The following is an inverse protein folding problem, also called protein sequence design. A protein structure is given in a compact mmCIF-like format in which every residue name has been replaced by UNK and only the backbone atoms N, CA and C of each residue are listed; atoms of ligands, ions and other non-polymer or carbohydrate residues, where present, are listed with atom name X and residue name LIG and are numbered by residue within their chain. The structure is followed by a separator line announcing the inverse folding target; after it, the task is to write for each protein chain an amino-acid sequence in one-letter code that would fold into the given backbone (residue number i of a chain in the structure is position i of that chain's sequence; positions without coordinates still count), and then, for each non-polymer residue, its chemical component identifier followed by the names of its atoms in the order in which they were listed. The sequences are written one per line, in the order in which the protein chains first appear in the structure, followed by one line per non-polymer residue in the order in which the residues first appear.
data_IF_055017949913
#
_entry.id   IF_055017949913
#
_cell.length_a   1.000
_cell.length_b   1.000
_cell.length_c   1.000
_cell.angle_alpha   90.00
_cell.angle_beta   90.00
_cell.angle_gamma   90.00
#
_symmetry.space_group_name_H-M   'P 1'
#
loop_
_entity.id
_entity.type
_entity.pdbx_description
1 polymer ?
#
# COMPACT_ATOMS: atom_id res chain seq x y z
N UNK A 1 -30.37 11.34 7.03
CA UNK A 1 -28.96 10.61 6.61
C UNK A 1 -29.69 10.63 5.79
N UNK A 2 -28.68 11.46 4.24
CA UNK A 2 -28.32 11.07 2.77
C UNK A 2 -27.46 9.46 2.97
N UNK A 3 -28.13 8.73 2.47
CA UNK A 3 -27.82 7.20 2.37
C UNK A 3 -26.91 7.37 0.80
N UNK A 4 -25.69 8.02 0.46
CA UNK A 4 -25.21 7.18 -0.45
C UNK A 4 -25.40 6.01 -1.17
N UNK A 5 -25.42 5.78 -2.14
CA UNK A 5 -25.30 4.47 -3.08
C UNK A 5 -24.02 4.07 -3.13
N UNK A 6 -23.15 4.79 -3.39
CA UNK A 6 -21.84 4.23 -3.34
C UNK A 6 -20.68 4.19 -2.23
N UNK A 7 -19.99 3.53 -1.91
CA UNK A 7 -19.13 3.99 -1.05
C UNK A 7 -18.27 4.51 -1.24
N UNK A 8 -17.60 5.46 -0.25
CA UNK A 8 -16.62 6.27 -0.36
C UNK A 8 -14.98 6.25 -0.13
N UNK A 9 -14.61 5.58 -0.84
CA UNK A 9 -12.85 5.30 -1.00
C UNK A 9 -12.42 5.82 -0.17
N UNK A 10 -12.30 6.91 0.28
CA UNK A 10 -11.19 7.50 1.62
C UNK A 10 -11.86 7.48 2.76
N UNK A 11 -13.09 7.21 3.08
CA UNK A 11 -13.92 7.41 4.60
C UNK A 11 -13.63 6.14 4.88
N UNK A 12 -13.25 6.40 6.31
CA UNK A 12 -12.83 5.43 6.87
C UNK A 12 -14.08 4.43 7.44
N UNK A 13 -13.78 2.94 7.28
CA UNK A 13 -14.64 2.34 7.21
C UNK A 13 -14.92 1.57 8.95
N UNK A 14 -15.71 1.63 9.30
CA UNK A 14 -16.24 1.26 10.92
C UNK A 14 -16.39 -0.17 10.85
N UNK A 15 -15.78 -1.38 11.21
CA UNK A 15 -16.28 -2.56 11.81
C UNK A 15 -17.61 -2.72 12.15
N UNK A 16 -18.25 -3.44 12.34
CA UNK A 16 -19.18 -4.26 12.91
C UNK A 16 -19.23 -5.07 13.99
N UNK A 17 -20.12 -3.97 15.06
CA UNK A 17 -19.88 -4.02 16.66
C UNK A 17 -20.96 -5.73 17.13
N UNK A 18 -20.77 -6.55 16.38
CA UNK A 18 -21.21 -8.13 16.76
C UNK A 18 -20.44 -9.04 18.15
N UNK A 19 -21.06 -9.45 18.39
CA UNK A 19 -20.29 -10.25 19.44
C UNK A 19 -19.22 -10.69 19.27
N UNK A 20 -18.24 -11.38 18.31
CA UNK A 20 -17.59 -11.46 17.89
C UNK A 20 -16.03 -10.74 18.06
N UNK A 21 -16.86 -9.21 17.95
CA UNK A 21 -15.86 -8.33 17.35
C UNK A 21 -15.63 -7.55 19.41
N UNK A 22 -16.55 -8.16 20.05
CA UNK A 22 -16.27 -7.52 21.27
C UNK A 22 -15.72 -8.59 22.08
N UNK A 23 -15.81 -9.67 21.65
CA UNK A 23 -14.71 -10.68 22.16
C UNK A 23 -13.65 -11.10 21.79
N UNK A 24 -13.30 -10.50 21.04
CA UNK A 24 -12.75 -10.18 20.50
C UNK A 24 -11.49 -9.29 20.77
N UNK A 25 -11.71 -7.91 21.00
CA UNK A 25 -11.30 -7.02 21.90
C UNK A 25 -11.17 -7.36 23.41
N UNK A 26 -12.19 -7.94 24.13
CA UNK A 26 -12.46 -8.40 25.51
C UNK A 26 -10.95 -9.33 25.65
N UNK A 27 -10.61 -9.97 24.81
CA UNK A 27 -9.06 -11.43 25.11
C UNK A 27 -8.01 -10.38 24.22
N UNK A 28 -7.97 -9.13 23.35
CA UNK A 28 -7.18 -8.35 22.73
C UNK A 28 -6.61 -7.57 24.20
N UNK A 29 -7.65 -7.44 24.92
CA UNK A 29 -7.15 -5.67 25.79
C UNK A 29 -6.58 -6.83 27.12
N UNK A 30 -7.08 -7.81 27.55
CA UNK A 30 -7.00 -8.84 28.06
C UNK A 30 -5.41 -9.65 28.46
N UNK A 31 -5.30 -9.74 27.03
CA UNK A 31 -3.52 -10.17 26.86
C UNK A 31 -2.54 -9.26 26.86
N UNK A 32 -3.09 -8.01 26.41
CA UNK A 32 -2.17 -6.26 26.37
C UNK A 32 -1.34 -6.31 27.64
N UNK A 33 -0.77 -6.62 28.36
CA UNK A 33 -0.19 -6.25 29.27
C UNK A 33 1.00 -7.09 29.64
N UNK A 34 0.86 -8.16 28.66
CA UNK A 34 2.48 -9.12 28.03
C UNK A 34 2.39 -9.13 26.43
N UNK A 35 1.97 -8.90 25.63
CA UNK A 35 2.09 -8.90 24.22
C UNK A 35 2.40 -7.54 23.68
N UNK A 36 2.06 -6.35 24.46
CA UNK A 36 2.51 -5.13 23.49
C UNK A 36 4.56 -4.82 24.31
N UNK A 37 4.15 -5.19 25.58
CA UNK A 37 5.98 -5.02 26.10
C UNK A 37 6.82 -5.94 25.28
N UNK A 38 6.29 -6.94 24.23
CA UNK A 38 7.24 -8.22 23.52
C UNK A 38 7.58 -7.44 22.04
N UNK A 39 5.44 -6.85 21.64
CA UNK A 39 5.72 -6.34 20.64
C UNK A 39 6.61 -4.83 20.36
N UNK A 40 6.95 -4.58 21.06
CA UNK A 40 7.56 -3.26 21.87
C UNK A 40 8.76 -3.05 21.71
N UNK A 41 9.55 -3.95 22.48
CA UNK A 41 10.69 -5.06 22.28
C UNK A 41 10.73 -5.51 21.22
N UNK A 42 10.29 -5.85 20.70
CA UNK A 42 10.85 -6.45 18.67
C UNK A 42 10.93 -5.27 17.98
N UNK A 43 9.95 -4.23 18.24
CA UNK A 43 10.43 -3.24 16.94
C UNK A 43 11.63 -2.60 17.56
N UNK A 44 11.64 -2.36 18.80
CA UNK A 44 12.97 -1.51 19.18
C UNK A 44 14.34 -2.41 18.64
N UNK A 45 14.14 -3.76 18.93
CA UNK A 45 14.93 -4.56 18.60
C UNK A 45 15.57 -4.35 17.30
N UNK A 46 14.22 -4.12 16.24
CA UNK A 46 14.06 -3.84 14.45
C UNK A 46 15.17 -3.04 14.44
N UNK A 47 14.68 -1.81 14.82
CA UNK A 47 15.10 -0.64 14.55
C UNK A 47 16.69 -0.39 15.06
N UNK A 48 17.34 -0.95 16.06
CA UNK A 48 18.80 -1.18 16.60
C UNK A 48 19.45 -2.13 15.52
N UNK A 49 18.66 -3.42 15.15
CA UNK A 49 19.25 -4.34 13.73
C UNK A 49 19.19 -3.91 12.43
N UNK A 50 18.18 -2.97 12.05
CA UNK A 50 17.91 -1.97 10.94
C UNK A 50 19.57 -1.10 10.89
N UNK A 51 19.81 -0.32 11.95
CA UNK A 51 20.43 0.66 11.99
C UNK A 51 21.75 0.35 11.75
N UNK A 52 22.72 -0.80 12.81
CA UNK A 52 23.54 -1.31 12.50
C UNK A 52 23.92 -2.26 11.38
N UNK A 53 22.70 -2.52 11.29
CA UNK A 53 23.11 -3.28 9.76
C UNK A 53 23.11 -2.91 8.38
N UNK A 54 22.43 -2.08 8.43
CA UNK A 54 21.86 -1.22 6.63
C UNK A 54 23.11 -0.64 6.72
N UNK A 55 23.70 0.29 8.20
CA UNK A 55 25.23 1.07 8.13
C UNK A 55 26.66 -0.19 7.91
N UNK A 56 26.55 -1.43 7.99
CA UNK A 56 27.55 -1.79 7.57
C UNK A 56 27.51 -2.47 6.57
N UNK A 57 26.31 -2.78 5.53
CA UNK A 57 26.08 -3.49 4.39
C UNK A 57 26.76 -2.45 3.29
N UNK A 58 26.15 -1.07 4.07
CA UNK A 58 26.49 0.30 2.68
C UNK A 58 27.66 0.56 2.47
N UNK A 59 28.25 0.40 3.92
CA UNK A 59 29.77 0.67 4.13
C UNK A 59 30.51 1.32 2.22
N UNK A 60 31.12 2.51 1.82
CA UNK A 60 31.38 2.52 0.78
C UNK A 60 30.36 2.28 -0.35
N UNK A 61 29.39 2.27 -0.44
CA UNK A 61 28.25 2.37 -1.34
C UNK A 61 27.54 3.44 -2.06
N UNK A 62 27.46 3.87 -3.23
CA UNK A 62 26.40 4.39 -3.42
C UNK A 62 25.16 4.01 -4.00
N UNK A 63 24.10 4.84 -2.69
CA UNK A 63 22.63 3.90 -3.04
C UNK A 63 21.79 4.30 -4.05
N UNK A 64 22.48 5.50 -5.00
CA UNK A 64 21.86 6.27 -6.72
C UNK A 64 22.29 4.67 -7.33
N UNK A 65 22.97 4.09 -7.76
CA UNK A 65 23.95 2.99 -8.52
C UNK A 65 23.05 1.62 -8.11
N UNK A 66 23.13 0.98 -9.11
CA UNK A 66 22.72 -0.64 -8.69
C UNK A 66 23.78 -1.30 -7.85
N UNK A 67 23.08 -1.55 -7.23
CA UNK A 67 24.19 -3.03 -6.57
C UNK A 67 24.72 -3.96 -6.88
N UNK A 68 26.04 -4.21 -6.62
CA UNK A 68 26.43 -5.85 -7.04
C UNK A 68 25.13 -7.21 -6.78
N UNK A 69 24.95 -8.17 -7.37
CA UNK A 69 24.31 -9.51 -7.42
C UNK A 69 24.05 -9.61 -6.38
N UNK A 70 25.22 -9.93 -5.31
CA UNK A 70 25.83 -11.07 -4.41
C UNK A 70 25.25 -9.60 -3.47
N UNK A 71 25.82 -8.78 -3.16
CA UNK A 71 24.87 -7.10 -1.86
C UNK A 71 24.20 -7.49 -2.00
N UNK A 72 22.54 -7.16 -2.95
CA UNK A 72 22.08 -6.87 -3.43
C UNK A 72 21.09 -8.44 -3.33
N UNK A 73 21.59 -9.54 -3.20
CA UNK A 73 20.95 -10.93 -2.30
C UNK A 73 20.75 -10.85 -0.61
N UNK A 74 22.15 -10.16 -0.24
CA UNK A 74 22.06 -9.96 0.55
C UNK A 74 21.68 -8.89 1.55
N UNK A 75 21.23 -7.96 1.17
CA UNK A 75 20.48 -6.81 1.88
C UNK A 75 18.95 -6.90 1.44
N UNK A 76 18.78 -7.83 0.63
CA UNK A 76 17.17 -8.32 0.31
C UNK A 76 16.71 -8.97 1.44
N UNK A 77 17.70 -9.97 1.79
CA UNK A 77 17.67 -11.18 2.88
C UNK A 77 17.41 -10.58 4.10
N UNK A 78 18.69 -9.44 4.43
CA UNK A 78 18.18 -8.32 5.18
C UNK A 78 17.00 -7.62 5.44
N UNK A 79 16.26 -6.78 4.62
CA UNK A 79 15.32 -6.49 4.35
C UNK A 79 14.39 -7.10 4.82
N UNK A 80 14.30 -8.51 4.16
CA UNK A 80 12.45 -9.19 4.93
C UNK A 80 12.70 -9.55 5.63
N UNK A 81 13.76 -10.19 6.67
CA UNK A 81 14.20 -10.38 7.72
C UNK A 81 13.40 -9.44 8.66
N UNK A 82 13.74 -7.31 8.74
CA UNK A 82 13.70 -6.80 9.19
C UNK A 82 12.23 -6.50 9.22
N UNK A 83 11.77 -6.96 7.79
CA UNK A 83 10.31 -6.42 7.27
C UNK A 83 9.46 -7.22 8.59
N UNK A 84 10.06 -8.57 8.10
CA UNK A 84 9.03 -10.05 9.26
C UNK A 84 9.19 -9.44 10.68
N UNK A 85 10.30 -8.70 11.43
CA UNK A 85 9.96 -8.63 12.52
C UNK A 85 9.27 -7.53 12.94
N UNK A 86 9.25 -6.47 11.84
CA UNK A 86 8.15 -5.52 12.57
C UNK A 86 6.93 -5.47 11.97
N UNK A 87 6.37 -6.31 11.04
CA UNK A 87 5.59 -7.21 11.03
C UNK A 87 4.94 -7.90 12.32
N UNK A 88 5.85 -8.70 12.56
CA UNK A 88 5.17 -9.67 14.03
C UNK A 88 5.02 -8.62 15.47
N UNK A 89 6.01 -7.23 15.29
CA UNK A 89 5.83 -5.95 15.99
C UNK A 89 4.37 -5.48 16.50
N UNK A 90 3.47 -5.54 15.23
CA UNK A 90 2.11 -4.57 14.31
C UNK A 90 1.17 -6.03 14.66
N UNK A 91 1.25 -7.49 15.14
CA UNK A 91 0.77 -8.64 14.99
C UNK A 91 -0.02 -8.80 13.56
N UNK A 92 1.04 -8.57 12.56
CA UNK A 92 0.29 -8.70 11.41
C UNK A 92 0.59 -10.30 10.90
N UNK A 93 -0.22 -10.63 10.65
CA UNK A 93 -0.33 -12.63 10.02
C UNK A 93 -0.91 -11.97 8.50
N UNK A 94 0.40 -12.66 7.58
CA UNK A 94 0.25 -12.50 6.14
C UNK A 94 -0.10 -14.00 5.55
N UNK A 95 -1.14 -13.83 4.87
CA UNK A 95 -2.02 -15.02 4.64
C UNK A 95 -1.87 -14.66 2.71
N UNK A 96 -0.22 -15.28 2.07
CA UNK A 96 -0.65 -15.56 0.49
C UNK A 96 -1.05 -16.53 -0.15
N UNK A 97 -2.00 -16.25 -0.77
CA UNK A 97 -3.04 -17.14 -2.08
C UNK A 97 -2.37 -16.69 -3.38
N UNK A 98 -2.47 -18.13 -3.95
CA UNK A 98 -1.90 -18.26 -5.66
C UNK A 98 -0.39 -17.69 -5.45
N UNK A 99 0.18 -18.68 -4.86
CA UNK A 99 1.43 -18.73 -4.64
C UNK A 99 2.36 -18.87 -5.89
N UNK A 100 1.71 -19.74 -6.76
CA UNK A 100 2.30 -20.19 -8.09
C UNK A 100 2.16 -19.05 -9.22
N UNK A 101 1.47 -18.02 -8.98
CA UNK A 101 1.31 -16.70 -10.08
C UNK A 101 2.39 -15.41 -9.37
N UNK A 102 3.33 -15.92 -7.97
CA UNK A 102 4.12 -15.09 -7.48
C UNK A 102 4.95 -14.45 -8.23
N UNK A 103 5.36 -13.26 -8.76
CA UNK A 103 6.67 -12.43 -9.32
C UNK A 103 7.80 -13.53 -9.57
N UNK A 104 8.52 -13.69 -10.61
CA UNK A 104 9.78 -13.93 -10.66
C UNK A 104 10.45 -13.11 -10.08
N UNK A 105 12.01 -13.17 -10.05
CA UNK A 105 13.07 -11.72 -9.84
C UNK A 105 12.96 -11.48 -11.23
N UNK A 106 12.77 -11.78 -12.45
CA UNK A 106 12.43 -11.13 -13.65
C UNK A 106 11.46 -10.28 -14.05
N UNK A 107 10.79 -10.47 -12.83
CA UNK A 107 9.50 -9.42 -13.65
C UNK A 107 9.74 -7.77 -13.13
N UNK A 108 9.90 -6.52 -13.99
CA UNK A 108 10.55 -5.46 -13.54
C UNK A 108 9.71 -4.54 -13.11
N UNK A 109 8.28 -4.47 -12.78
CA UNK A 109 7.20 -4.20 -12.32
C UNK A 109 6.58 -4.95 -11.77
N UNK A 110 5.93 -4.81 -10.16
CA UNK A 110 4.55 -5.04 -9.69
C UNK A 110 3.68 -3.79 -8.97
N UNK A 111 2.82 -4.15 -9.87
CA UNK A 111 1.91 -3.09 -9.30
C UNK A 111 0.81 -3.66 -7.80
N UNK A 112 0.44 -3.14 -7.22
CA UNK A 112 -0.48 -3.02 -6.44
C UNK A 112 -1.32 -2.17 -5.71
N UNK A 113 -2.59 -2.42 -5.53
CA UNK A 113 -3.69 -1.59 -4.89
C UNK A 113 -2.80 -1.29 -3.30
N UNK A 114 -3.79 0.03 -2.99
CA UNK A 114 -3.18 0.77 -2.01
C UNK A 114 -3.91 1.08 -1.24
N UNK A 115 -3.97 -0.19 -0.15
CA UNK A 115 -5.53 0.15 0.65
C UNK A 115 -4.98 0.32 2.40
N UNK A 116 -3.58 0.50 2.44
CA UNK A 116 -2.67 1.37 3.80
C UNK A 116 -1.43 1.76 3.60
N UNK A 117 -1.21 2.43 4.55
CA UNK A 117 0.65 2.96 4.57
C UNK A 117 1.33 1.45 4.99
N UNK A 118 1.04 0.69 5.09
CA UNK A 118 1.70 -0.28 5.95
C UNK A 118 1.98 -1.23 4.65
N UNK A 119 0.76 -1.20 4.00
CA UNK A 119 1.70 -1.89 2.33
C UNK A 119 2.77 -2.38 1.72
N UNK A 120 3.23 -1.34 1.99
CA UNK A 120 4.95 -1.49 1.44
C UNK A 120 5.71 -2.39 2.71
N UNK A 121 5.48 -2.50 3.78
CA UNK A 121 6.09 -3.13 4.74
C UNK A 121 5.73 -4.93 4.29
N UNK A 122 4.13 -5.16 4.34
CA UNK A 122 3.65 -6.26 3.34
C UNK A 122 4.71 -6.66 2.79
N UNK A 123 4.68 -6.11 1.28
CA UNK A 123 5.43 -6.40 0.43
C UNK A 123 6.81 -6.78 0.77
N UNK A 124 7.42 -5.74 1.57
CA UNK A 124 8.74 -6.23 1.79
C UNK A 124 9.31 -7.56 2.58
N UNK A 125 8.23 -8.08 3.28
CA UNK A 125 8.03 -9.07 3.80
C UNK A 125 8.04 -10.42 3.02
N UNK A 126 7.41 -9.82 1.70
CA UNK A 126 7.32 -11.12 1.09
C UNK A 126 8.62 -10.75 -0.38
N UNK A 127 9.50 -10.00 -0.21
CA UNK A 127 10.74 -9.71 -1.08
C UNK A 127 10.82 -8.64 -2.38
N UNK A 128 9.33 -7.79 -2.40
CA UNK A 128 9.29 -6.64 -3.09
C UNK A 128 9.52 -5.37 -2.18
N UNK A 129 10.82 -4.90 -2.13
CA UNK A 129 11.53 -3.95 -1.40
C UNK A 129 11.43 -2.60 -2.07
N UNK A 130 11.87 -2.61 -3.38
CA UNK A 130 11.95 -1.22 -4.06
C UNK A 130 10.42 -0.41 -4.54
N UNK A 131 10.73 0.84 -4.59
CA UNK A 131 9.00 1.31 -4.33
C UNK A 131 9.32 3.01 -4.75
N UNK A 132 8.12 2.96 -5.73
CA UNK A 132 8.10 5.05 -5.89
C UNK A 132 7.58 5.80 -4.46
N UNK A 133 8.44 6.37 -4.18
CA UNK A 133 8.50 6.97 -2.51
C UNK A 133 8.62 8.61 -2.83
N UNK A 134 8.10 9.47 -1.81
CA UNK A 134 8.05 10.85 -1.56
C UNK A 134 9.50 11.40 -1.10
N UNK A 135 10.14 12.16 -1.91
CA UNK A 135 11.19 13.42 -1.39
C UNK A 135 11.50 13.27 0.27
N UNK A 136 10.29 13.57 0.81
CA UNK A 136 9.89 13.98 2.41
C UNK A 136 10.60 12.64 3.22
N UNK A 137 10.52 11.42 2.34
CA UNK A 137 10.36 10.40 3.23
C UNK A 137 12.49 10.33 3.51
N UNK A 138 13.18 11.11 2.61
CA UNK A 138 14.50 11.19 3.11
C UNK A 138 14.80 12.06 4.19
N UNK A 139 14.32 13.16 5.02
CA UNK A 139 14.08 13.81 6.55
C UNK A 139 14.13 13.17 7.43
N UNK A 140 13.68 11.33 7.31
CA UNK A 140 13.27 10.68 8.14
C UNK A 140 14.81 9.38 8.60
N UNK A 141 15.12 9.86 9.68
CA UNK A 141 16.07 9.21 9.86
C UNK A 141 15.84 7.72 10.47
N UNK A 142 16.96 6.70 9.83
CA UNK A 142 16.89 5.44 9.61
C UNK A 142 16.03 4.93 8.90
N UNK A 143 14.72 5.39 8.57
CA UNK A 143 13.47 4.74 7.57
C UNK A 143 14.22 5.80 6.02
N UNK A 144 14.70 6.50 6.25
CA UNK A 144 15.50 6.91 4.87
C UNK A 144 17.00 5.91 3.96
N UNK A 145 17.56 5.55 5.65
CA UNK A 145 18.50 4.65 5.00
C UNK A 145 17.84 3.20 4.60
N UNK A 146 16.80 2.91 5.29
CA UNK A 146 16.28 1.56 4.68
C UNK A 146 15.70 1.99 3.41
N UNK A 147 15.07 2.75 3.21
CA UNK A 147 14.57 3.33 1.72
C UNK A 147 15.60 3.60 0.61
N UNK A 148 16.37 4.11 1.22
CA UNK A 148 17.81 3.98 0.55
C UNK A 148 18.42 2.44 -0.18
N UNK A 149 18.47 1.72 0.84
CA UNK A 149 18.82 0.04 1.01
C UNK A 149 17.67 -0.44 0.22
N UNK A 150 16.59 -0.03 -0.41
CA UNK A 150 16.26 -0.37 -0.90
C UNK A 150 16.18 -0.12 -2.51
N UNK A 151 16.61 0.69 -3.06
CA UNK A 151 17.11 1.32 -4.54
C UNK A 151 15.47 1.76 -4.57
N UNK A 152 14.64 2.55 -4.11
CA UNK A 152 13.95 3.16 -4.18
C UNK A 152 13.70 4.33 -5.18
N UNK A 153 12.58 4.66 -6.21
CA UNK A 153 12.49 6.12 -6.91
C UNK A 153 12.07 7.34 -5.93
N UNK A 154 12.51 7.85 -6.21
CA UNK A 154 12.17 9.42 -5.50
C UNK A 154 11.48 9.74 -5.88
N UNK A 155 10.15 10.08 -5.91
CA UNK A 155 9.30 10.92 -6.81
C UNK A 155 9.85 12.60 -6.71
N UNK A 156 9.98 13.55 -7.90
CA UNK A 156 9.94 14.44 -8.25
C UNK A 156 8.65 15.67 -8.10
N UNK A 157 8.75 16.58 -7.92
CA UNK A 157 7.58 17.41 -7.72
C UNK A 157 6.98 17.38 -9.09
N UNK A 158 7.19 17.28 -9.81
CA UNK A 158 6.18 17.30 -11.24
C UNK A 158 5.95 15.60 -11.86
N UNK A 159 5.27 15.56 -12.63
CA UNK A 159 4.73 14.13 -13.47
C UNK A 159 6.02 13.90 -14.16
N UNK A 160 6.34 14.36 -15.26
CA UNK A 160 6.91 14.36 -16.16
C UNK A 160 8.43 13.87 -16.12
N UNK A 161 9.07 14.43 -14.59
CA UNK A 161 10.42 13.89 -14.46
C UNK A 161 9.75 12.14 -13.55
N UNK A 162 8.58 12.57 -13.42
CA UNK A 162 8.11 10.93 -12.41
C UNK A 162 8.36 10.03 -13.23
N UNK A 163 7.59 10.16 -14.34
CA UNK A 163 7.39 9.15 -15.40
C UNK A 163 8.60 8.75 -16.29
N UNK A 164 9.63 9.54 -16.37
CA UNK A 164 11.16 9.80 -17.41
C UNK A 164 11.86 8.48 -16.22
N UNK A 165 12.04 8.82 -15.10
CA UNK A 165 12.20 7.90 -13.61
C UNK A 165 11.63 6.41 -13.75
N UNK A 166 10.45 6.25 -13.91
CA UNK A 166 9.72 5.20 -13.61
C UNK A 166 10.04 4.53 -15.01
N UNK A 167 10.21 4.86 -16.53
CA UNK A 167 10.29 4.52 -17.31
C UNK A 167 11.76 4.06 -17.64
N UNK A 168 12.44 4.58 -17.13
CA UNK A 168 14.08 4.37 -17.42
C UNK A 168 14.07 2.96 -16.46
N UNK A 169 13.63 3.17 -15.25
CA UNK A 169 13.77 1.51 -14.22
C UNK A 169 12.89 0.47 -15.06
N UNK A 170 12.15 0.56 -15.92
CA UNK A 170 10.95 -0.63 -16.19
C UNK A 170 11.99 -1.05 -17.70
N UNK A 171 12.71 0.31 -18.45
CA UNK A 171 13.35 -0.50 -19.89
C UNK A 171 14.38 -0.72 -19.49
N UNK A 172 15.36 0.07 -18.91
CA UNK A 172 16.97 -0.07 -19.00
C UNK A 172 17.21 -1.26 -18.20
N UNK A 173 16.26 -1.83 -16.84
CA UNK A 173 16.78 -2.70 -16.53
C UNK A 173 18.38 -3.12 -15.82
N UNK A 174 18.95 -1.69 -15.43
CA UNK A 174 20.26 -1.75 -14.75
C UNK A 174 20.66 -2.54 -13.60
N UNK A 175 20.22 -3.64 -13.19
CA UNK A 175 20.78 -4.83 -12.48
C UNK A 175 20.09 -4.02 -11.23
N UNK A 176 18.98 -3.23 -10.52
CA UNK A 176 18.35 -3.21 -9.86
C UNK A 176 16.77 -3.50 -9.45
N UNK A 177 16.68 -3.98 -8.17
CA UNK A 177 15.24 -4.68 -7.92
C UNK A 177 14.06 -4.30 -8.74
N UNK A 178 12.96 -5.69 -8.87
CA UNK A 178 11.74 -4.82 -9.53
C UNK A 178 11.12 -4.07 -8.84
N UNK A 179 10.59 -2.93 -9.34
CA UNK A 179 9.87 -1.60 -8.82
C UNK A 179 8.05 -2.09 -8.02
N UNK A 180 8.47 -1.62 -7.41
CA UNK A 180 6.91 -1.96 -7.07
C UNK A 180 6.35 0.04 -7.28
N UNK A 181 5.11 -0.34 -7.80
CA UNK A 181 4.06 0.41 -8.22
C UNK A 181 2.56 0.76 -7.91
N UNK A 182 2.07 1.88 -6.57
CA UNK A 182 0.73 1.78 -6.63
C UNK A 182 0.23 2.31 -7.60
N UNK A 183 -0.37 2.21 -8.77
CA UNK A 183 -0.82 3.01 -9.59
C UNK A 183 -2.13 3.96 -9.53
N UNK A 184 -3.10 3.68 -8.50
CA UNK A 184 -3.45 5.02 -8.09
C UNK A 184 -2.81 6.01 -7.52
N UNK A 185 -2.15 6.18 -6.77
CA UNK A 185 -0.95 7.37 -6.23
C UNK A 185 -1.83 8.09 -5.31
N UNK A 186 -2.25 7.40 -5.01
CA UNK A 186 -3.18 8.08 -3.26
C UNK A 186 -3.53 6.33 -1.90
N UNK A 187 -3.70 6.26 -0.93
CA UNK A 187 -4.10 4.88 -0.13
C UNK A 187 -5.54 5.64 -0.25
N UNK A 188 -6.22 4.58 -0.35
CA UNK A 188 -7.75 3.90 -0.45
C UNK A 188 -8.12 3.04 0.70
N UNK A 189 -9.38 2.96 1.16
CA UNK A 189 -9.80 1.93 2.10
C UNK A 189 -10.40 0.48 1.31
N UNK A 190 -9.62 0.21 0.42
CA UNK A 190 -10.16 -0.96 -0.29
C UNK A 190 -11.22 -1.37 -0.57
N UNK A 191 -12.53 -0.64 -0.52
CA UNK A 191 -14.15 -0.71 -0.50
C UNK A 191 -14.28 -0.90 -2.03
N UNK A 192 -13.23 0.25 -3.05
CA UNK A 192 -13.79 0.88 -4.47
C UNK A 192 -12.04 0.83 -4.87
N UNK A 193 -12.01 1.34 -5.89
CA UNK A 193 -10.82 0.79 -6.91
C UNK A 193 -10.88 2.06 -7.51
N UNK A 194 -9.71 3.14 -7.39
CA UNK A 194 -9.90 4.28 -8.66
C UNK A 194 -9.04 4.15 -9.77
N UNK A 195 -8.97 5.23 -10.66
CA UNK A 195 -8.37 4.85 -11.79
C UNK A 195 -6.57 5.02 -11.68
N UNK A 196 -6.83 4.17 -11.98
CA UNK A 196 -4.82 3.81 -12.29
C UNK A 196 -4.43 5.39 -12.70
N UNK A 197 -3.12 5.96 -12.61
CA UNK A 197 -1.58 6.28 -13.07
C UNK A 197 -1.11 6.00 -14.15
N UNK A 198 -1.16 5.96 -15.21
CA UNK A 198 -0.26 5.49 -16.52
C UNK A 198 1.15 5.59 -16.35
N UNK A 199 1.84 5.80 -15.21
CA UNK A 199 3.40 5.64 -15.03
C UNK A 199 3.82 4.64 -15.53
N UNK A 200 2.95 3.18 -14.74
CA UNK A 200 3.55 2.28 -14.90
C UNK A 200 3.15 1.47 -16.23
N UNK A 201 2.43 1.87 -17.26
CA UNK A 201 1.50 1.68 -18.32
C UNK A 201 2.56 2.00 -19.07
N UNK A 202 2.55 3.30 -19.61
CA UNK A 202 3.12 4.38 -20.78
C UNK A 202 4.50 3.43 -21.29
N UNK A 203 5.50 2.38 -20.68
CA UNK A 203 6.71 1.71 -21.27
C UNK A 203 5.88 0.78 -22.08
N UNK A 204 4.41 0.32 -22.00
CA UNK A 204 4.11 -0.75 -23.07
C UNK A 204 5.04 -2.41 -22.35
N UNK A 205 5.35 -2.65 -21.40
CA UNK A 205 5.78 -3.80 -20.80
C UNK A 205 5.35 -4.31 -19.82
N UNK A 206 5.11 -5.93 -19.59
CA UNK A 206 4.44 -6.69 -19.14
C UNK A 206 4.91 -6.34 -17.58
N UNK A 207 3.29 -6.32 -16.80
CA UNK A 207 3.35 -5.70 -15.32
C UNK A 207 2.80 -7.23 -14.64
N UNK A 208 3.75 -7.32 -13.33
CA UNK A 208 2.81 -8.53 -12.23
C UNK A 208 2.32 -7.51 -11.44
N UNK A 209 1.08 -8.50 -11.08
CA UNK A 209 -0.01 -7.72 -10.26
C UNK A 209 -0.26 -8.87 -8.87
N UNK A 210 -0.48 -8.05 -7.99
CA UNK A 210 -0.72 -8.87 -6.62
C UNK A 210 -1.61 -7.66 -5.85
N UNK A 211 -2.74 -8.47 -5.18
CA UNK A 211 -3.87 -7.45 -4.22
C UNK A 211 -3.69 -7.63 -2.62
N UNK A 212 -3.63 -6.85 -2.28
CA UNK A 212 -3.20 -6.73 -0.49
C UNK A 212 -4.36 -6.30 0.17
N UNK A 213 -5.35 -7.25 1.10
CA UNK A 213 -6.34 -6.82 1.80
C UNK A 213 -6.19 -6.95 3.40
N UNK A 214 -6.84 -5.74 4.18
CA UNK A 214 -6.72 -6.03 5.51
C UNK A 214 -8.04 -6.38 5.80
N UNK A 215 -7.92 -7.70 6.82
CA UNK A 215 -8.94 -7.68 7.12
C UNK A 215 -9.63 -6.95 8.19
N UNK A 216 -10.63 -6.28 7.80
CA UNK A 216 -11.23 -5.23 8.69
C UNK A 216 -12.47 -5.21 9.54
N UNK A 217 -13.23 -6.74 9.95
CA UNK A 217 -13.87 -7.35 11.00
C UNK A 217 -13.20 -6.32 12.22
N UNK A 218 -12.39 -6.13 12.24
CA UNK A 218 -12.10 -6.03 14.03
C UNK A 218 -11.32 -4.35 14.24
N UNK A 219 -11.09 -3.84 13.18
CA UNK A 219 -10.22 -2.75 13.26
C UNK A 219 -10.54 -2.17 11.47
N UNK A 220 -10.03 -0.62 11.62
CA UNK A 220 -9.59 -0.21 10.49
C UNK A 220 -8.07 0.43 9.89
N UNK A 221 -7.28 -0.02 8.97
CA UNK A 221 -6.26 0.06 9.14
C UNK A 221 -6.05 1.02 7.97
N UNK A 222 -7.35 1.73 7.26
CA UNK A 222 -6.66 2.63 6.08
C UNK A 222 -5.87 3.91 6.95
N UNK A 223 -5.60 4.89 6.39
CA UNK A 223 -4.73 5.86 6.75
C UNK A 223 -5.29 6.87 7.57
N UNK A 224 -6.72 6.74 7.87
CA UNK A 224 -7.45 7.91 7.74
C UNK A 224 -7.89 8.20 9.67
N UNK A 225 -7.97 6.50 10.33
CA UNK A 225 -7.82 6.40 11.61
C UNK A 225 -7.09 6.88 12.58
N UNK A 226 -6.88 7.79 13.13
CA UNK A 226 -5.27 8.10 13.65
C UNK A 226 -5.43 7.12 15.06
N UNK A 227 -7.09 6.67 15.56
CA UNK A 227 -6.80 5.43 16.74
C UNK A 227 -6.26 4.31 16.00
N UNK A 228 -6.63 3.58 15.02
CA UNK A 228 -6.27 2.36 14.23
C UNK A 228 -4.93 2.36 14.52
N UNK A 229 -3.74 3.02 14.16
CA UNK A 229 -2.13 2.34 14.53
C UNK A 229 -2.25 1.93 15.83
N UNK A 230 -3.10 2.64 17.07
CA UNK A 230 -2.85 2.26 18.51
C UNK A 230 -3.50 0.78 18.53
N UNK A 231 -4.94 0.44 17.40
CA UNK A 231 -5.34 -0.26 17.76
C UNK A 231 -4.59 -2.19 17.34
N UNK A 232 -3.66 -1.82 16.32
CA UNK A 232 -2.74 -2.51 15.85
C UNK A 232 -1.67 -3.11 16.96
N UNK A 233 -1.26 -2.13 17.36
CA UNK A 233 -0.82 -2.64 18.78
C UNK A 233 -1.06 -3.58 19.87
N UNK A 234 -2.36 -2.94 20.53
CA UNK A 234 -3.42 -4.10 21.25
C UNK A 234 -3.73 -4.75 20.64
N UNK A 235 -4.02 -5.12 19.97
CA UNK A 235 -5.32 -6.08 18.89
C UNK A 235 -4.41 -7.75 19.19
N UNK A 236 -4.99 -8.58 19.11
CA UNK A 236 -4.45 -9.82 18.92
C UNK A 236 -3.30 -9.85 18.04
N UNK A 237 -4.07 -9.89 16.32
CA UNK A 237 -3.58 -9.88 15.24
C UNK A 237 -4.07 -9.18 14.39
N UNK A 238 -3.64 -8.64 13.48
CA UNK A 238 -4.14 -8.08 12.13
C UNK A 238 -4.14 -9.60 10.88
N UNK A 239 -5.04 -9.77 10.37
CA UNK A 239 -4.94 -10.82 8.85
C UNK A 239 -5.12 -9.64 7.76
N UNK A 240 -3.92 -10.10 7.25
CA UNK A 240 -3.87 -9.41 5.74
C UNK A 240 -3.37 -10.62 5.00
N UNK A 241 -4.68 -9.97 3.37
CA UNK A 241 -4.52 -11.84 2.37
C UNK A 241 -3.92 -10.61 1.07
N UNK A 242 -3.02 -11.66 1.11
CA UNK A 242 -1.95 -10.87 -0.36
C UNK A 242 -2.27 -11.86 -1.13
N UNK A 243 -2.88 -11.50 -2.54
CA UNK A 243 -2.90 -12.61 -3.31
C UNK A 243 -2.43 -12.05 -4.68
N UNK A 244 -1.64 -13.07 -5.35
CA UNK A 244 -1.22 -13.02 -6.75
C UNK A 244 -2.03 -13.13 -7.73
N UNK A 245 -2.13 -12.11 -8.71
CA UNK A 245 -2.73 -12.19 -9.96
C UNK A 245 -2.13 -12.53 -11.48
N UNK A 246 -0.76 -12.92 -11.54
CA UNK A 246 0.42 -13.34 -12.02
C UNK A 246 0.66 -12.05 -12.71
N UNK A 247 1.46 -12.14 -14.02
CA UNK A 247 1.32 -11.13 -15.24
C UNK A 247 0.48 -11.04 -16.37
N UNK A 248 0.30 -9.59 -16.64
CA UNK A 248 -0.38 -8.73 -17.40
C UNK A 248 0.48 -8.09 -18.52
N UNK A 249 0.27 -8.71 -19.79
CA UNK A 249 1.02 -8.58 -20.89
C UNK A 249 0.03 -7.54 -21.60
N UNK A 250 0.99 -6.25 -22.40
CA UNK A 250 -0.32 -5.37 -22.93
C UNK A 250 -0.50 -6.24 -24.69
N UNK A 251 -1.36 -5.70 -25.22
CA UNK A 251 -1.93 -6.44 -26.39
C UNK A 251 -1.44 -5.78 -27.80
N UNK A 252 -1.05 -6.43 -28.83
CA UNK A 252 -0.47 -5.24 -29.84
C UNK A 252 -1.72 -4.07 -30.74
N UNK A 253 -1.26 -2.91 -30.55
CA UNK A 253 -1.82 -1.82 -30.85
C UNK A 253 -2.98 -1.20 -29.42
N UNK A 254 -2.55 -2.29 -28.19
CA UNK A 254 -3.10 -1.23 -26.91
C UNK A 254 -2.52 0.03 -26.79
N UNK A 255 -3.50 1.07 -26.31
CA UNK A 255 -2.85 1.97 -25.49
C UNK A 255 -2.48 1.88 -23.95
N UNK A 256 -1.73 3.37 -23.36
CA UNK A 256 -1.65 2.71 -22.13
C UNK A 256 -2.62 2.78 -21.18
N UNK A 257 -3.39 3.82 -21.48
CA UNK A 257 -4.73 4.25 -21.02
C UNK A 257 -5.97 2.83 -21.04
N UNK A 258 -6.15 1.71 -22.04
CA UNK A 258 -6.72 0.83 -22.18
C UNK A 258 -5.89 -0.38 -21.20
N UNK A 259 -4.71 -0.48 -21.24
CA UNK A 259 -3.78 -1.37 -20.30
C UNK A 259 -3.88 -1.13 -19.26
N UNK A 260 -4.20 0.33 -18.69
CA UNK A 260 -4.10 0.21 -17.13
C UNK A 260 -6.07 -0.21 -16.87
N UNK A 261 -6.70 0.76 -17.60
CA UNK A 261 -8.29 -0.16 -17.43
C UNK A 261 -8.70 -1.44 -17.31
N UNK A 262 -7.42 -2.29 -18.14
CA UNK A 262 -7.99 -3.42 -17.95
C UNK A 262 -7.18 -4.10 -16.76
N UNK A 263 -6.62 -3.69 -16.16
CA UNK A 263 -5.28 -3.68 -14.70
C UNK A 263 -6.21 -3.42 -13.94
N UNK A 264 -7.01 -2.64 -13.92
CA UNK A 264 -8.18 -1.85 -12.48
C UNK A 264 -9.46 -2.66 -12.88
N UNK A 265 -9.72 -3.27 -14.27
CA UNK A 265 -10.96 -4.25 -14.05
C UNK A 265 -10.84 -5.36 -14.06
N UNK A 266 -8.96 -5.79 -14.07
CA UNK A 266 -8.98 -7.30 -13.42
C UNK A 266 -9.24 -7.11 -11.87
N UNK A 267 -8.52 -6.20 -11.08
CA UNK A 267 -8.89 -5.99 -9.05
C UNK A 267 -10.45 -6.23 -9.56
N UNK A 268 -11.40 -4.99 -10.24
CA UNK A 268 -12.56 -5.11 -9.95
C UNK A 268 -13.33 -6.40 -10.04
N UNK A 269 -12.87 -7.34 -11.11
CA UNK A 269 -14.19 -8.35 -11.60
C UNK A 269 -13.18 -9.81 -10.29
N UNK A 270 -12.31 -9.60 -9.82
CA UNK A 270 -11.49 -10.67 -8.98
C UNK A 270 -11.90 -10.53 -7.81
N UNK A 271 -11.87 -9.46 -6.86
CA UNK A 271 -11.97 -8.60 -5.69
C UNK A 271 -13.45 -8.46 -5.55
N UNK A 272 -14.57 -7.84 -6.74
CA UNK A 272 -15.25 -7.26 -6.37
C UNK A 272 -15.42 -5.73 -5.91
N UNK A 273 -13.84 -5.45 -6.19
CA UNK A 273 -13.80 -3.70 -6.28
C UNK A 273 -14.99 -2.97 -7.11
N UNK A 274 -15.71 -1.94 -6.33
CA UNK A 274 -16.29 -1.48 -7.05
C UNK A 274 -15.11 -0.20 -7.57
N UNK A 275 -16.00 -0.03 -8.99
CA UNK A 275 -14.85 0.96 -10.14
C UNK A 275 -15.31 2.35 -9.86
N UNK A 276 -14.69 3.38 -8.82
CA UNK A 276 -15.26 4.43 -8.52
C UNK A 276 -14.03 6.00 -9.29
N UNK A 277 -14.66 6.17 -10.06
CA UNK A 277 -13.81 7.61 -10.84
C UNK A 277 -13.56 9.01 -9.49
N UNK A 278 -13.06 8.26 -8.61
CA UNK A 278 -12.40 9.42 -7.66
C UNK A 278 -10.80 9.68 -8.10
N UNK A 279 -9.79 10.65 -7.12
CA UNK A 279 -9.06 11.11 -8.00
C UNK A 279 -7.88 11.60 -7.17
N UNK A 280 -7.35 11.87 -6.94
CA UNK A 280 -5.81 12.02 -5.89
C UNK A 280 -6.66 13.53 -5.10
N UNK A 281 -7.29 14.36 -6.09
CA UNK A 281 -7.38 15.56 -5.43
C UNK A 281 -8.82 15.62 -4.44
N UNK A 282 -9.64 14.39 -5.01
CA UNK A 282 -10.84 14.17 -4.22
C UNK A 282 -10.59 14.09 -2.80
N UNK A 283 -9.08 12.58 -2.64
CA UNK A 283 -9.08 12.81 -1.03
C UNK A 283 -7.98 13.42 -0.67
N UNK A 284 -7.67 14.86 -1.45
CA UNK A 284 -7.23 15.81 -0.82
C UNK A 284 -7.93 16.83 0.00
N UNK A 285 -9.14 17.22 -1.24
CA UNK A 285 -10.27 17.49 -0.48
C UNK A 285 -11.23 16.82 0.45
N UNK A 286 -11.56 15.70 0.68
CA UNK A 286 -11.95 15.16 1.74
C UNK A 286 -11.14 15.03 3.09
N UNK A 287 -9.63 14.59 3.01
CA UNK A 287 -9.01 15.24 4.25
C UNK A 287 -8.56 16.40 4.41
N UNK A 288 -8.81 17.02 4.11
CA UNK A 288 -9.07 18.79 4.11
C UNK A 288 -7.71 19.59 3.74
N UNK A 289 -7.24 18.97 3.04
CA UNK A 289 -5.70 19.24 2.61
C UNK A 289 -5.66 20.44 1.34
N UNK A 290 -7.10 20.13 0.79
CA UNK A 290 -7.32 21.73 -0.50
C UNK A 290 -8.82 21.69 0.48
N UNK A 291 -9.39 23.30 0.34
CA UNK A 291 -10.49 23.44 0.74
C UNK A 291 -11.25 23.99 -0.48
N UNK A 292 -10.97 23.98 -1.69
CA UNK A 292 -11.59 24.06 -2.86
C UNK A 292 -12.10 22.91 -3.49
N UNK A 293 -13.85 23.20 -3.21
CA UNK A 293 -14.48 21.60 -3.57
C UNK A 293 -14.50 21.74 -5.33
N UNK A 294 -13.85 22.75 -5.90
CA UNK A 294 -14.08 23.07 -7.71
C UNK A 294 -13.03 22.25 -7.84
N UNK A 295 -12.17 22.13 -7.53
CA UNK A 295 -10.93 21.11 -7.68
C UNK A 295 -11.53 19.36 -7.57
N UNK A 296 -12.24 19.24 -7.07
CA UNK A 296 -12.88 18.00 -6.97
C UNK A 296 -13.76 17.06 -8.36
N UNK A 297 -12.84 16.67 -8.70
CA UNK A 297 -13.81 15.41 -9.80
C UNK A 297 -15.30 15.26 -10.12
N UNK A 298 -15.66 15.25 -11.30
CA UNK A 298 -17.04 15.32 -12.03
C UNK A 298 -17.83 14.17 -10.62
N UNK A 299 -17.21 13.05 -10.67
CA UNK A 299 -17.90 11.98 -10.26
C UNK A 299 -17.75 12.28 -8.40
N UNK A 300 -16.74 12.75 -8.00
CA UNK A 300 -17.57 13.49 -6.40
C UNK A 300 -18.05 14.67 -6.45
N UNK A 301 -18.76 15.20 -7.20
CA UNK A 301 -19.26 16.33 -6.99
C UNK A 301 -20.90 15.53 -7.38
N UNK A 302 -21.12 14.87 -8.38
CA UNK A 302 -22.37 13.74 -8.45
C UNK A 302 -22.55 13.22 -7.44
N UNK A 303 -21.45 11.92 -6.94
CA UNK A 303 -22.46 11.19 -5.95
C UNK A 303 -22.15 11.60 -4.54
N UNK A 304 -21.12 12.41 -4.17
CA UNK A 304 -21.17 12.69 -2.41
C UNK A 304 -21.35 14.31 -2.83
N UNK A 305 -20.86 14.98 -2.86
CA UNK A 305 -20.70 16.45 -3.16
C UNK A 305 -20.03 17.56 -1.86
N UNK A 306 -20.03 18.70 -1.30
CA UNK A 306 -19.47 19.11 -1.04
C UNK A 306 -19.11 19.10 0.50
N UNK A 307 -20.40 18.58 1.15
CA UNK A 307 -20.79 18.38 2.73
C UNK A 307 -19.88 16.56 3.05
N UNK A 308 -19.52 15.70 2.34
CA UNK A 308 -18.77 14.65 2.43
C UNK A 308 -17.03 15.24 2.40
N UNK A 309 -16.82 15.32 3.89
CA UNK A 309 -15.50 15.67 3.99
C UNK A 309 -15.32 14.59 5.60
N UNK A 310 -14.04 14.49 5.78
CA UNK A 310 -13.65 14.14 6.87
C UNK A 310 -13.91 14.76 8.48
N UNK A 311 -13.84 15.85 8.14
CA UNK A 311 -13.88 17.13 9.33
C UNK A 311 -15.58 16.98 9.61
N UNK A 312 -16.59 16.87 8.53
CA UNK A 312 -17.92 16.46 8.70
C UNK A 312 -18.17 15.19 9.60
N UNK A 313 -17.08 14.26 9.69
CA UNK A 313 -17.13 12.67 10.51
C UNK A 313 -17.72 11.53 9.60
N UNK A 314 -17.76 11.87 8.22
CA UNK A 314 -17.98 11.15 7.42
C UNK A 314 -17.54 9.28 7.43
N UNK A 315 -17.99 8.35 7.69
CA UNK A 315 -17.21 7.32 7.57
C UNK A 315 -18.85 6.33 6.40
N UNK A 316 -18.25 4.82 6.33
CA UNK A 316 -18.51 3.89 6.06
C UNK A 316 -18.41 2.73 6.73
N UNK A 317 -19.97 1.62 6.68
CA UNK A 317 -19.84 0.81 8.10
C UNK A 317 -19.76 -0.26 6.62
N UNK A 318 -19.35 -0.73 7.36
CA UNK A 318 -18.36 -2.59 7.04
C UNK A 318 -20.31 -3.37 6.82
N UNK A 319 -21.07 -3.35 7.78
CA UNK A 319 -22.38 -3.85 7.60
C UNK A 319 -23.04 -3.43 6.01
N UNK A 320 -22.78 -2.41 6.08
CA UNK A 320 -23.45 -2.09 4.61
C UNK A 320 -22.61 -2.75 3.35
N UNK A 321 -21.57 -2.44 3.25
CA UNK A 321 -20.46 -3.23 2.85
C UNK A 321 -20.79 -4.57 2.63
N UNK A 322 -21.20 -5.44 3.23
CA UNK A 322 -21.44 -7.28 3.03
C UNK A 322 -22.67 -7.02 2.76
N UNK A 323 -23.99 -5.86 2.47
CA UNK A 323 -24.99 -6.32 2.29
C UNK A 323 -25.07 -5.53 0.47
N UNK A 324 -24.77 -4.94 -0.25
CA UNK A 324 -24.44 -4.87 -1.26
C UNK A 324 -23.34 -5.54 -2.19
N UNK A 325 -23.02 -6.53 -1.57
CA UNK A 325 -22.49 -8.31 -2.34
C UNK A 325 -23.03 -8.97 -2.37
#
# INVERSE_FOLDING_TARGET
MKTHTHHHPFAPVIPDKSIKYWLYWLFSLGLSPIIIPIRLLSLILALLCNSLGLDILLICQDTSQPFSPWRLKIIRKFQIFIARIVSFGFGILIIEREKKLKPTQKANVLISNHGSILDGLILCCKGFTSFVTRKKIRKIPILSTYIDSCQCVYKPNNDAGTIKLITERIVEQNGYPSLTIFPEGTIENSTAIIPFKLHAFNPMKPVSMVCIQFDQSYMNISNYDRIGFLKILFGLYTIVRMEYLGELTPFDGEDAQDFANRARDLYSQKFGFEKVDCTTKDNQYFTGKIKDYELTSYYYKTQFGPEVTRKNGYVVSLKKLKMSQ
#
